data_IF_188448083932
#
_entry.id   IF_188448083932
#
_cell.length_a   1.000
_cell.length_b   1.000
_cell.length_c   1.000
_cell.angle_alpha   90.00
_cell.angle_beta   90.00
_cell.angle_gamma   90.00
#
_symmetry.space_group_name_H-M   'P 1'
#
loop_
_entity.id
_entity.type
_entity.pdbx_description
1 polymer ?
#
# COMPACT_ATOMS: atom_id res chain seq x y z
N UNK A 1 -16.47 2.82 -6.40
CA UNK A 1 -14.86 2.90 -6.05
C UNK A 1 -14.08 1.98 -6.11
N UNK A 2 -12.73 2.66 -6.31
CA UNK A 2 -12.25 1.17 -7.37
C UNK A 2 -11.58 0.53 -6.20
N UNK A 3 -11.15 0.91 -4.96
CA UNK A 3 -10.29 0.38 -4.08
C UNK A 3 -10.51 0.96 -2.54
N UNK A 4 -11.14 0.39 -1.41
CA UNK A 4 -11.52 0.66 -0.31
C UNK A 4 -10.82 -0.57 0.63
N UNK A 5 -10.39 0.29 1.21
CA UNK A 5 -9.32 -0.18 2.25
C UNK A 5 -9.81 0.17 3.94
N UNK A 6 -9.52 -1.32 4.86
CA UNK A 6 -9.53 -0.52 6.41
C UNK A 6 -8.59 -0.10 6.80
N UNK A 7 -8.85 0.86 7.54
CA UNK A 7 -7.49 1.82 7.77
C UNK A 7 -6.93 1.52 9.27
N UNK A 8 -5.65 1.43 9.22
CA UNK A 8 -4.80 1.12 10.71
C UNK A 8 -5.57 0.76 11.41
N UNK A 9 -6.39 -0.74 11.25
CA UNK A 9 -7.11 -1.39 12.77
C UNK A 9 -5.69 -1.92 13.57
N UNK A 10 -5.81 -1.84 14.91
CA UNK A 10 -5.71 -3.01 15.43
C UNK A 10 -5.32 -4.40 15.54
N UNK A 11 -6.30 -4.82 14.28
CA UNK A 11 -6.68 -6.05 14.16
C UNK A 11 -6.47 -6.44 12.75
N UNK A 12 -6.62 -7.66 12.18
CA UNK A 12 -6.66 -7.83 11.03
C UNK A 12 -8.16 -8.20 10.50
N UNK A 13 -9.35 -7.57 10.04
CA UNK A 13 -10.52 -8.02 10.06
C UNK A 13 -10.83 -9.31 9.23
N UNK A 14 -11.73 -10.11 9.43
CA UNK A 14 -12.08 -11.59 8.97
C UNK A 14 -13.47 -11.89 9.13
N UNK A 15 -13.85 -12.97 8.11
CA UNK A 15 -15.34 -13.27 7.88
C UNK A 15 -15.37 -14.22 9.67
N UNK A 16 -16.45 -13.81 10.51
CA UNK A 16 -16.37 -14.67 11.76
C UNK A 16 -16.16 -13.60 12.84
N UNK A 17 -15.31 -12.56 12.99
CA UNK A 17 -14.24 -12.46 13.75
C UNK A 17 -15.15 -11.61 15.03
N UNK A 18 -16.66 -11.48 14.90
CA UNK A 18 -17.44 -10.92 15.78
C UNK A 18 -17.57 -9.61 15.51
N UNK A 19 -16.60 -8.24 15.13
CA UNK A 19 -16.56 -7.54 13.96
C UNK A 19 -17.42 -6.72 13.32
N UNK A 20 -17.89 -7.89 12.55
CA UNK A 20 -19.19 -7.83 11.46
C UNK A 20 -18.56 -6.64 10.27
N UNK A 21 -17.07 -6.04 10.08
CA UNK A 21 -16.28 -5.47 9.40
C UNK A 21 -16.29 -6.08 8.01
N UNK A 22 -15.57 -7.13 8.05
CA UNK A 22 -15.27 -7.94 6.50
C UNK A 22 -16.75 -8.11 5.96
N UNK A 23 -17.64 -8.67 6.60
CA UNK A 23 -18.68 -8.88 6.00
C UNK A 23 -19.64 -7.84 5.38
N UNK A 24 -19.30 -6.21 6.19
CA UNK A 24 -19.85 -5.24 5.64
C UNK A 24 -19.12 -4.90 3.75
N UNK A 25 -18.02 -5.13 4.17
CA UNK A 25 -16.79 -5.03 2.75
C UNK A 25 -17.26 -5.82 2.06
N UNK A 26 -17.91 -6.84 2.00
CA UNK A 26 -18.11 -8.17 1.25
C UNK A 26 -19.82 -7.27 0.67
N UNK A 27 -20.44 -7.14 1.22
CA UNK A 27 -21.98 -6.50 1.12
C UNK A 27 -21.71 -5.03 -0.04
N UNK A 28 -20.80 -4.63 0.39
CA UNK A 28 -20.50 -2.81 -0.21
C UNK A 28 -20.09 -3.86 -2.11
N UNK A 29 -19.46 -4.37 -2.00
CA UNK A 29 -18.77 -5.42 -3.14
C UNK A 29 -19.50 -5.87 -3.99
N UNK A 30 -20.55 -6.55 -3.60
CA UNK A 30 -21.90 -7.01 -4.27
C UNK A 30 -23.09 -5.80 -4.67
N UNK A 31 -23.20 -5.27 -3.79
CA UNK A 31 -23.90 -4.08 -4.30
C UNK A 31 -23.18 -3.05 -5.30
N UNK A 32 -21.67 -3.54 -5.99
CA UNK A 32 -21.51 -2.93 -6.89
C UNK A 32 -20.81 -1.21 -6.14
N UNK A 33 -21.06 -0.68 -4.73
CA UNK A 33 -20.44 0.14 -4.42
C UNK A 33 -18.72 0.28 -4.50
N UNK A 34 -17.86 -0.62 -3.96
CA UNK A 34 -16.54 -0.97 -4.05
C UNK A 34 -16.16 -2.30 -5.19
N UNK A 35 -15.04 -2.05 -5.67
CA UNK A 35 -14.44 -3.75 -6.79
C UNK A 35 -13.59 -4.63 -5.61
N UNK A 36 -12.40 -3.90 -5.16
CA UNK A 36 -11.41 -4.40 -4.62
C UNK A 36 -11.50 -3.83 -2.88
N UNK A 37 -11.06 -4.98 -2.22
CA UNK A 37 -11.18 -4.81 -0.79
C UNK A 37 -9.46 -5.04 -0.30
N UNK A 38 -9.44 -3.89 0.63
CA UNK A 38 -7.98 -3.15 0.90
C UNK A 38 -7.67 -3.40 2.07
N UNK A 39 -6.74 -3.10 2.64
CA UNK A 39 -6.05 -3.04 4.24
C UNK A 39 -4.65 -2.04 3.94
N UNK A 40 -4.62 -1.20 5.25
CA UNK A 40 -3.91 -0.09 5.22
C UNK A 40 -3.50 -0.47 6.59
N UNK A 41 -1.72 -0.37 7.10
CA UNK A 41 -1.38 -0.31 8.37
C UNK A 41 0.11 -0.20 8.49
N UNK A 42 0.34 0.22 9.75
CA UNK A 42 1.64 0.35 9.82
C UNK A 42 2.50 -0.95 11.12
N UNK A 43 1.52 -1.94 11.30
CA UNK A 43 1.96 -2.90 11.85
C UNK A 43 2.64 -4.25 11.12
N UNK A 44 3.80 -4.22 10.93
CA UNK A 44 4.32 -5.26 9.99
C UNK A 44 3.60 -6.59 10.73
N UNK A 45 2.90 -7.31 12.12
CA UNK A 45 2.34 -8.16 11.84
C UNK A 45 1.01 -8.50 11.43
N UNK A 46 0.19 -7.21 11.21
CA UNK A 46 -1.20 -7.08 11.06
C UNK A 46 -0.96 -7.19 9.08
N UNK A 47 0.22 -6.65 8.66
CA UNK A 47 0.18 -6.81 7.27
C UNK A 47 0.77 -8.16 6.97
N UNK A 48 1.31 -9.03 7.66
CA UNK A 48 1.87 -10.09 7.24
C UNK A 48 0.28 -11.37 7.68
N UNK A 49 -1.16 -11.25 8.37
CA UNK A 49 -1.57 -12.10 8.67
C UNK A 49 -2.73 -11.30 7.54
N UNK A 50 -2.76 -10.24 6.82
CA UNK A 50 -3.19 -10.14 5.70
C UNK A 50 -2.75 -10.92 4.78
N UNK A 51 -1.67 -10.83 4.39
CA UNK A 51 -1.50 -11.73 3.53
C UNK A 51 -1.59 -12.96 3.51
N UNK A 52 -1.26 -13.28 4.66
CA UNK A 52 -1.37 -14.97 5.13
C UNK A 52 -3.21 -15.20 5.18
N UNK A 53 -4.22 -13.96 5.29
CA UNK A 53 -5.67 -14.70 4.98
C UNK A 53 -6.17 -15.00 3.72
N UNK A 54 -5.03 -14.26 2.36
CA UNK A 54 -5.87 -14.25 1.17
C UNK A 54 -7.15 -13.43 1.17
N UNK A 55 -7.50 -12.76 1.82
CA UNK A 55 -8.76 -11.89 1.77
C UNK A 55 -8.87 -10.22 0.94
N UNK A 56 -7.42 -10.29 1.61
CA UNK A 56 -7.49 -8.85 0.91
C UNK A 56 -6.70 -8.81 -0.54
N UNK A 57 -6.82 -7.61 -1.66
CA UNK A 57 -6.66 -7.91 -3.11
C UNK A 57 -5.62 -6.69 -2.91
N UNK A 58 -5.51 -5.26 -1.81
CA UNK A 58 -4.42 -4.76 -1.57
C UNK A 58 -3.63 -4.43 -0.41
N UNK A 59 -2.89 -4.39 -0.25
CA UNK A 59 -1.96 -3.69 1.15
C UNK A 59 -1.12 -2.74 0.84
N UNK A 60 -1.32 -1.62 1.78
CA UNK A 60 -0.86 -0.05 1.96
C UNK A 60 0.02 -0.03 3.09
N UNK A 61 1.38 -0.12 3.32
CA UNK A 61 2.51 -0.22 4.14
C UNK A 61 3.69 0.73 4.01
N UNK A 62 3.82 1.12 4.70
CA UNK A 62 5.07 2.08 4.87
C UNK A 62 6.32 1.31 4.41
N UNK A 63 6.75 1.85 3.22
CA UNK A 63 7.94 1.75 1.83
C UNK A 63 8.42 2.70 1.08
N UNK A 64 10.29 2.80 1.42
CA UNK A 64 11.15 3.56 0.95
C UNK A 64 12.32 2.85 0.85
N UNK A 65 13.61 3.62 0.20
CA UNK A 65 14.76 3.28 0.36
C UNK A 65 15.16 3.36 1.99
N UNK A 66 14.21 3.25 2.88
CA UNK A 66 15.20 3.49 4.42
C UNK A 66 14.39 2.12 5.00
N UNK A 67 13.69 1.29 3.99
CA UNK A 67 13.34 -0.21 4.72
C UNK A 67 13.88 -1.33 5.09
N UNK A 68 13.52 -1.94 5.73
CA UNK A 68 14.78 -2.75 6.05
C UNK A 68 13.91 -4.04 5.61
N UNK A 69 14.88 -5.55 5.56
CA UNK A 69 14.87 -6.35 4.64
C UNK A 69 13.89 -7.36 5.12
N UNK A 70 13.30 -7.19 6.50
CA UNK A 70 11.94 -7.92 6.43
C UNK A 70 10.92 -7.45 6.05
N UNK A 71 10.90 -5.66 5.49
CA UNK A 71 9.86 -4.97 5.21
C UNK A 71 9.32 -5.15 3.62
N UNK A 72 11.28 -5.39 3.01
CA UNK A 72 11.25 -5.78 1.69
C UNK A 72 10.75 -7.16 1.32
N UNK A 73 10.07 -8.04 2.09
CA UNK A 73 10.07 -9.50 1.91
C UNK A 73 8.37 -9.55 1.85
N UNK A 74 7.62 -8.20 2.56
CA UNK A 74 6.38 -8.15 1.77
C UNK A 74 6.15 -7.73 0.93
N UNK A 75 6.57 -7.06 0.35
CA UNK A 75 6.89 -6.39 -1.45
C UNK A 75 6.65 -7.93 -2.16
N UNK A 76 8.01 -8.89 -1.87
CA UNK A 76 7.91 -9.95 -2.49
C UNK A 76 6.61 -10.95 -2.38
N UNK A 77 6.20 -10.95 -1.52
CA UNK A 77 5.32 -11.42 -1.11
C UNK A 77 4.23 -11.01 -1.76
N UNK A 78 3.96 -9.60 -1.43
CA UNK A 78 2.62 -9.30 -2.18
C UNK A 78 2.88 -9.75 -3.61
N UNK A 79 3.56 -9.80 -4.57
CA UNK A 79 3.79 -9.93 -5.65
C UNK A 79 3.55 -11.46 -6.15
N UNK A 80 4.09 -12.30 -5.07
CA UNK A 80 3.67 -13.97 -5.22
C UNK A 80 2.70 -14.68 -5.03
N UNK A 81 2.06 -13.33 -4.43
CA UNK A 81 0.12 -13.63 -3.95
C UNK A 81 -0.63 -12.65 -5.01
N UNK A 82 -0.26 -12.07 -5.92
CA UNK A 82 -1.28 -11.39 -6.63
C UNK A 82 -1.46 -10.08 -6.09
N UNK A 83 -1.15 -9.15 -4.98
CA UNK A 83 -1.74 -8.29 -3.96
C UNK A 83 -1.17 -7.26 -4.17
N UNK A 84 -1.65 -6.16 -4.66
CA UNK A 84 -1.17 -4.85 -4.82
C UNK A 84 -0.63 -4.32 -3.73
N UNK A 85 0.44 -3.94 -4.14
CA UNK A 85 1.26 -3.44 -3.17
C UNK A 85 1.37 -1.86 -3.44
N UNK A 86 0.48 -0.54 -2.20
CA UNK A 86 0.76 1.04 -1.99
C UNK A 86 1.52 1.00 -1.38
N UNK A 87 2.88 1.70 -1.27
CA UNK A 87 3.74 2.40 -0.76
C UNK A 87 3.57 3.60 -0.68
N UNK A 88 2.98 4.15 1.27
CA UNK A 88 2.98 5.27 2.03
C UNK A 88 4.17 5.35 2.24
N UNK A 89 4.37 6.82 2.75
CA UNK A 89 5.52 7.28 3.16
C UNK A 89 6.96 6.96 2.26
N UNK A 90 6.41 7.11 0.98
CA UNK A 90 7.81 6.87 -0.26
C UNK A 90 9.28 7.58 0.41
N UNK A 91 8.57 8.90 0.62
CA UNK A 91 9.97 9.85 1.28
C UNK A 91 10.01 10.05 2.68
N UNK A 92 9.83 8.75 3.15
CA UNK A 92 10.34 8.21 4.62
C UNK A 92 9.68 9.33 5.71
N UNK A 93 8.53 9.92 5.55
CA UNK A 93 7.72 10.83 6.13
C UNK A 93 8.71 11.74 6.05
N UNK A 94 9.27 12.47 5.40
CA UNK A 94 9.57 13.60 4.94
C UNK A 94 11.60 13.84 5.68
N UNK A 95 11.98 12.45 6.17
CA UNK A 95 13.12 11.96 6.26
C UNK A 95 14.23 11.98 5.08
N UNK A 96 13.40 11.65 3.71
CA UNK A 96 14.27 11.37 2.51
C UNK A 96 14.09 12.68 1.83
N UNK A 97 15.22 13.82 1.49
CA UNK A 97 15.24 14.93 0.94
C UNK A 97 15.43 14.82 -0.84
N UNK A 98 16.04 13.63 -0.96
CA UNK A 98 16.29 13.46 -2.67
C UNK A 98 15.27 12.37 -2.99
N UNK A 99 14.37 13.14 -3.82
CA UNK A 99 13.24 12.71 -4.65
C UNK A 99 13.49 12.03 -5.94
N UNK A 100 14.53 12.27 -6.29
CA UNK A 100 15.15 11.21 -7.47
C UNK A 100 15.61 10.51 -7.39
N UNK A 101 15.97 10.22 -6.15
CA UNK A 101 16.75 8.67 -5.36
C UNK A 101 15.03 7.73 -5.02
N UNK A 102 14.47 8.49 -4.62
CA UNK A 102 13.38 7.56 -3.92
C UNK A 102 12.13 7.59 -5.41
N UNK A 103 12.35 8.00 -5.98
CA UNK A 103 11.55 7.57 -7.26
C UNK A 103 12.32 6.35 -7.98
N UNK A 104 13.66 6.36 -8.53
CA UNK A 104 14.39 5.59 -8.83
C UNK A 104 14.42 4.07 -7.83
N UNK A 105 14.31 4.47 -6.99
CA UNK A 105 14.23 2.83 -5.77
C UNK A 105 12.77 2.19 -5.96
N UNK A 106 12.26 3.08 -5.89
CA UNK A 106 10.58 2.67 -6.41
C UNK A 106 10.35 2.29 -7.96
N UNK A 107 10.86 2.81 -8.72
CA UNK A 107 10.73 2.42 -10.55
C UNK A 107 11.39 0.81 -10.51
N UNK A 108 12.08 0.06 -9.15
CA UNK A 108 12.49 -1.53 -9.28
C UNK A 108 11.75 -2.20 -8.95
N UNK A 109 10.53 -2.01 -8.59
CA UNK A 109 9.39 -2.56 -8.42
C UNK A 109 8.45 -2.74 -9.01
N UNK A 110 7.79 -3.48 -10.03
CA UNK A 110 6.66 -3.66 -10.85
C UNK A 110 5.42 -3.83 -9.89
N UNK A 111 5.36 -4.40 -8.58
CA UNK A 111 3.94 -4.76 -8.11
C UNK A 111 3.67 -3.68 -7.61
N UNK A 112 4.90 -2.47 -7.01
CA UNK A 112 4.52 -1.60 -6.20
C UNK A 112 3.78 0.03 -6.69
N UNK A 113 3.23 0.70 -6.11
CA UNK A 113 2.47 1.91 -6.09
C UNK A 113 2.65 2.56 -5.37
N UNK A 114 3.77 3.57 -5.65
CA UNK A 114 4.02 4.67 -4.17
C UNK A 114 3.25 5.53 -3.63
N UNK A 115 2.85 6.04 -2.91
CA UNK A 115 2.03 7.24 -2.82
C UNK A 115 3.02 8.69 -2.39
N UNK A 116 2.74 9.74 -3.50
CA UNK A 116 3.85 10.68 -3.06
C UNK A 116 3.47 11.68 -2.13
N UNK A 117 4.14 12.29 -0.98
CA UNK A 117 3.21 13.60 0.03
C UNK A 117 3.54 15.04 -0.77
N UNK A 118 2.92 14.76 -1.62
CA UNK A 118 3.04 16.52 -2.96
C UNK A 118 2.34 17.49 -2.09
N UNK A 119 2.39 18.31 -1.99
CA UNK A 119 2.18 19.49 -1.22
C UNK A 119 2.25 20.88 -2.10
N UNK A 120 3.20 21.19 -3.03
CA UNK A 120 3.35 21.99 -4.07
C UNK A 120 3.58 21.63 -5.31
N UNK A 121 2.72 22.65 -6.44
CA UNK A 121 2.64 22.85 -7.86
C UNK A 121 4.07 21.79 -8.55
N UNK A 122 5.11 22.42 -7.64
CA UNK A 122 6.28 22.75 -8.47
C UNK A 122 6.98 21.34 -7.89
N UNK A 123 6.50 20.64 -6.76
CA UNK A 123 7.00 19.36 -6.48
C UNK A 123 6.31 18.25 -7.01
N UNK A 124 4.94 18.59 -7.89
CA UNK A 124 4.32 17.31 -8.78
C UNK A 124 5.11 17.27 -10.36
N UNK A 125 5.59 18.91 -10.56
CA UNK A 125 6.18 19.14 -12.00
C UNK A 125 7.62 18.31 -11.61
N UNK A 126 8.42 18.48 -10.92
CA UNK A 126 9.84 17.48 -10.32
C UNK A 126 9.25 15.97 -10.45
N UNK A 127 8.10 15.02 -9.76
CA UNK A 127 7.90 13.92 -10.15
C UNK A 127 7.60 13.53 -11.81
N UNK A 128 6.74 14.22 -12.07
CA UNK A 128 6.40 14.14 -13.60
C UNK A 128 7.20 14.45 -14.47
N UNK A 129 8.52 15.12 -14.17
CA UNK A 129 9.58 14.77 -15.59
C UNK A 129 10.63 13.68 -14.79
N UNK A 130 10.24 13.30 -14.06
CA UNK A 130 11.36 11.40 -13.15
C UNK A 130 10.20 10.53 -14.43
N UNK A 131 9.07 10.63 -14.70
CA UNK A 131 8.35 9.74 -15.21
C UNK A 131 8.80 9.79 -16.77
N UNK A 132 9.21 10.65 -17.36
CA UNK A 132 9.20 11.32 -18.84
C UNK A 132 10.54 11.21 -19.26
N UNK A 133 11.59 11.60 -18.22
CA UNK A 133 13.03 11.28 -18.42
C UNK A 133 13.98 9.98 -17.24
N UNK A 134 13.14 9.06 -17.02
CA UNK A 134 13.58 7.94 -16.02
C UNK A 134 14.84 7.72 -15.71
#
# INVERSE_FOLDING_TARGET
MEIYQFHNLPFCPKPNDGSGLYEAMLEAKDEGKIKHIGITSHKFTIAKQALSSGLYETLQFPFSYLTDAQELNLVEKCKKLDVGFLAMKAMGGGLITNSKAAYAFMANYDNVLPIWGIQRESELDEFISYQENP
#
